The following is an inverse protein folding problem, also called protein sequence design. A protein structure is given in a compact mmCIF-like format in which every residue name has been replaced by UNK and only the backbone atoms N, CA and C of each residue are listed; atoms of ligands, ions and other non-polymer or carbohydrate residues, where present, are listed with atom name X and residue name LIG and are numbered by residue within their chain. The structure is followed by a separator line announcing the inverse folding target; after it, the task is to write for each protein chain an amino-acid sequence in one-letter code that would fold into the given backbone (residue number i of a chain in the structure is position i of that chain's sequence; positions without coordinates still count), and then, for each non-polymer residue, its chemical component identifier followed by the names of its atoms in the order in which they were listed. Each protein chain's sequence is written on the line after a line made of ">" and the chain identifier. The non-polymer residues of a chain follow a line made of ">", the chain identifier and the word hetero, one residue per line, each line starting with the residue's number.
data_IF_093707993397
#
_entry.id   IF_093707993397
#
_cell.length_a   1.000
_cell.length_b   1.000
_cell.length_c   1.000
_cell.angle_alpha   90.00
_cell.angle_beta   90.00
_cell.angle_gamma   90.00
#
_symmetry.space_group_name_H-M   'P 1'
#
loop_
_entity.id
_entity.type
_entity.pdbx_description
1 polymer ?
#
# COMPACT_ATOMS: atom_id res chain seq x y z
N UNK A 1 18.55 80.21 -14.83
CA UNK A 1 18.06 79.07 -13.21
C UNK A 1 17.71 77.69 -13.99
N UNK A 2 18.46 76.73 -13.90
CA UNK A 2 19.05 75.83 -14.35
C UNK A 2 17.97 74.49 -13.80
N UNK A 3 17.05 73.95 -14.19
CA UNK A 3 15.82 72.76 -13.56
C UNK A 3 16.64 71.21 -14.22
N UNK A 4 17.15 70.90 -12.48
CA UNK A 4 18.15 69.66 -12.95
C UNK A 4 16.93 68.82 -12.52
N UNK A 5 16.65 67.80 -13.62
CA UNK A 5 15.83 66.86 -13.96
C UNK A 5 16.50 65.68 -12.72
N UNK A 6 15.91 64.91 -11.90
CA UNK A 6 16.17 63.87 -11.11
C UNK A 6 15.73 62.43 -12.00
N UNK A 7 16.22 61.25 -12.35
CA UNK A 7 15.85 60.34 -12.54
C UNK A 7 14.76 59.78 -11.24
N UNK A 8 13.45 59.53 -11.04
CA UNK A 8 12.96 59.09 -10.18
C UNK A 8 12.85 57.68 -9.67
N UNK A 9 14.12 56.91 -10.34
CA UNK A 9 14.20 55.20 -10.22
C UNK A 9 16.02 55.27 -9.34
N UNK A 10 16.61 56.47 -9.42
CA UNK A 10 18.23 56.40 -9.32
C UNK A 10 18.30 56.45 -7.74
N UNK A 11 17.50 56.97 -6.86
CA UNK A 11 17.93 57.32 -5.43
C UNK A 11 17.40 56.16 -4.48
N UNK A 12 16.63 54.94 -5.57
CA UNK A 12 15.97 53.66 -4.66
C UNK A 12 17.48 52.90 -4.70
N UNK A 13 18.33 53.12 -5.37
CA UNK A 13 19.22 51.48 -5.43
C UNK A 13 20.59 52.21 -4.65
N UNK A 14 20.80 53.68 -4.72
CA UNK A 14 21.98 53.98 -3.28
C UNK A 14 21.30 54.17 -1.91
N UNK A 15 20.62 53.96 -1.53
CA UNK A 15 20.12 54.07 0.01
C UNK A 15 19.17 53.12 0.55
N UNK A 16 19.34 51.64 -0.06
CA UNK A 16 18.36 50.67 0.88
C UNK A 16 19.62 50.22 1.74
N UNK A 17 18.91 50.73 3.12
CA UNK A 17 20.16 49.67 4.19
C UNK A 17 19.57 48.20 3.66
N UNK A 18 21.06 48.05 4.45
CA UNK A 18 20.86 46.41 4.46
C UNK A 18 19.44 45.38 5.47
N UNK A 19 19.29 46.59 6.29
CA UNK A 19 17.52 46.10 6.96
C UNK A 19 16.52 45.95 5.94
N UNK A 20 16.24 47.25 4.92
CA UNK A 20 15.22 46.84 4.04
C UNK A 20 15.51 45.57 2.97
N UNK A 21 16.82 45.52 2.56
CA UNK A 21 17.04 44.58 1.15
C UNK A 21 16.52 43.40 2.56
N UNK A 22 16.98 42.92 3.98
CA UNK A 22 16.95 41.68 4.64
C UNK A 22 15.21 41.68 4.36
N UNK A 23 14.32 42.73 4.93
CA UNK A 23 12.98 42.34 4.81
C UNK A 23 12.59 42.34 3.37
N UNK A 24 12.91 43.02 2.70
CA UNK A 24 12.23 42.36 0.93
C UNK A 24 12.41 40.97 1.00
N UNK A 25 13.72 40.93 0.61
CA UNK A 25 13.90 38.89 1.01
C UNK A 25 13.35 38.52 1.77
N UNK A 26 12.55 38.48 3.20
CA UNK A 26 12.01 38.03 4.31
C UNK A 26 11.04 37.97 3.87
N UNK A 27 9.91 39.36 3.20
CA UNK A 27 9.22 39.25 2.56
C UNK A 27 8.16 37.94 1.19
N UNK A 28 9.50 38.09 0.14
CA UNK A 28 9.06 37.48 -1.21
C UNK A 28 9.27 35.72 -0.40
N UNK A 29 10.45 35.27 0.82
CA UNK A 29 10.18 34.07 1.00
C UNK A 29 9.19 34.08 1.79
N UNK A 30 8.64 34.84 2.34
CA UNK A 30 7.01 34.30 3.56
C UNK A 30 6.12 34.37 2.27
N UNK A 31 6.03 35.25 1.23
CA UNK A 31 5.25 35.19 0.18
C UNK A 31 5.22 33.58 -0.72
N UNK A 32 6.55 33.18 -0.96
CA UNK A 32 6.73 31.99 -1.49
C UNK A 32 6.00 30.77 -0.71
N UNK A 33 6.79 30.74 0.69
CA UNK A 33 5.58 29.52 1.70
C UNK A 33 4.22 29.63 1.75
N UNK A 34 3.67 31.07 1.22
CA UNK A 34 2.64 30.79 1.62
C UNK A 34 1.71 30.46 0.22
N UNK A 35 2.42 30.49 -1.02
CA UNK A 35 2.24 30.33 -2.68
C UNK A 35 2.26 28.69 -2.53
N UNK A 36 3.44 28.29 -2.16
CA UNK A 36 3.78 26.70 -2.14
C UNK A 36 2.47 25.96 -0.90
N UNK A 37 2.37 26.16 -0.17
CA UNK A 37 1.57 26.06 1.04
C UNK A 37 -0.11 25.86 0.11
N UNK A 38 -0.66 27.06 -0.19
CA UNK A 38 -2.07 27.13 -0.91
C UNK A 38 -1.76 25.71 -2.27
N UNK A 39 -0.42 25.71 -2.69
CA UNK A 39 -0.75 24.66 -4.09
C UNK A 39 -0.68 23.25 -2.94
N UNK A 40 -0.24 23.31 -2.23
CA UNK A 40 -0.15 21.69 -1.75
C UNK A 40 -1.36 21.57 -0.79
N UNK A 41 -2.17 22.38 -0.44
CA UNK A 41 -3.45 22.31 0.44
C UNK A 41 -4.58 22.14 -1.18
N UNK A 42 -4.43 22.59 -2.36
CA UNK A 42 -4.69 22.09 -3.31
C UNK A 42 -4.50 20.77 -3.97
N UNK A 43 -3.46 20.72 -3.79
CA UNK A 43 -3.51 19.36 -4.42
C UNK A 43 -4.19 18.35 -3.49
N UNK A 44 -3.81 18.78 -2.26
CA UNK A 44 -4.23 17.65 -1.33
C UNK A 44 -5.94 17.93 -1.44
N UNK A 45 -6.81 18.61 -1.86
CA UNK A 45 -8.32 18.25 -1.91
C UNK A 45 -8.48 18.01 -3.07
N UNK A 46 -7.73 18.01 -4.48
CA UNK A 46 -7.97 17.39 -5.41
C UNK A 46 -7.66 16.21 -4.95
N UNK A 47 -6.87 15.45 -5.04
CA UNK A 47 -6.51 14.14 -4.31
C UNK A 47 -7.61 13.67 -3.44
N UNK A 48 -8.30 13.52 -2.22
CA UNK A 48 -9.39 13.39 -1.36
C UNK A 48 -10.37 13.62 -2.65
N UNK A 49 -10.54 14.15 -2.94
CA UNK A 49 -12.01 14.25 -4.11
C UNK A 49 -11.02 13.27 -5.11
N UNK A 50 -10.10 12.81 -5.99
CA UNK A 50 -10.44 11.74 -6.40
C UNK A 50 -10.42 10.34 -5.97
N UNK A 51 -10.21 10.04 -4.61
CA UNK A 51 -9.75 8.83 -3.79
C UNK A 51 -11.38 8.67 -3.73
N UNK A 52 -12.07 9.85 -2.73
CA UNK A 52 -13.72 9.38 -2.79
C UNK A 52 -14.44 9.05 -4.14
N UNK A 53 -13.95 9.64 -5.52
CA UNK A 53 -14.77 8.78 -6.53
C UNK A 53 -14.32 8.14 -7.06
N UNK A 54 -13.04 6.88 -6.29
CA UNK A 54 -12.66 6.18 -6.40
C UNK A 54 -13.93 4.87 -5.71
N UNK A 55 -14.04 5.13 -4.51
CA UNK A 55 -15.20 4.42 -3.88
C UNK A 55 -16.58 4.78 -4.27
N UNK A 56 -17.05 5.53 -4.45
CA UNK A 56 -18.26 5.95 -5.35
C UNK A 56 -18.47 5.15 -6.80
N UNK A 57 -16.77 5.44 -7.75
CA UNK A 57 -17.57 4.67 -8.84
C UNK A 57 -17.16 3.08 -8.67
N UNK A 58 -16.45 2.50 -7.90
CA UNK A 58 -16.46 1.21 -7.02
C UNK A 58 -17.82 0.60 -5.97
N UNK A 59 -18.87 1.42 -6.33
CA UNK A 59 -19.84 1.17 -4.98
C UNK A 59 -19.50 0.47 -3.49
N UNK A 60 -18.35 1.17 -3.28
CA UNK A 60 -17.90 0.91 -1.87
C UNK A 60 -18.51 1.91 -1.00
N UNK A 61 -18.73 1.59 0.51
CA UNK A 61 -19.19 2.47 1.52
C UNK A 61 -18.41 3.34 1.68
N UNK A 62 -18.56 4.72 1.88
CA UNK A 62 -18.24 6.14 1.90
C UNK A 62 -18.83 7.17 2.42
N UNK A 63 -20.03 7.16 2.95
CA UNK A 63 -20.75 7.66 3.41
C UNK A 63 -20.37 7.86 4.75
N UNK A 64 -19.81 7.46 5.52
CA UNK A 64 -19.28 7.69 7.36
C UNK A 64 -18.23 7.30 7.22
N UNK A 65 -17.36 7.23 6.09
CA UNK A 65 -16.08 7.70 5.90
C UNK A 65 -15.09 8.88 5.90
N UNK A 66 -14.15 9.78 6.68
CA UNK A 66 -13.14 10.56 6.47
C UNK A 66 -12.26 10.24 5.68
N UNK A 67 -11.88 10.77 4.66
CA UNK A 67 -10.55 10.42 3.97
C UNK A 67 -9.67 11.63 4.08
N UNK A 68 -8.31 11.47 4.18
CA UNK A 68 -7.42 12.85 4.24
C UNK A 68 -6.39 12.29 3.53
N UNK A 69 -5.74 12.89 2.74
CA UNK A 69 -4.43 12.43 2.32
C UNK A 69 -3.48 13.61 2.13
N UNK A 70 -2.35 13.28 2.89
CA UNK A 70 -0.88 14.04 2.66
C UNK A 70 0.22 12.82 2.57
N UNK A 71 1.04 13.49 1.74
CA UNK A 71 2.31 12.92 1.49
C UNK A 71 2.53 11.64 1.76
N UNK A 72 1.67 11.02 0.14
CA UNK A 72 1.11 9.95 -0.20
C UNK A 72 0.99 8.95 0.82
N UNK A 73 0.21 9.39 2.20
CA UNK A 73 -0.22 8.48 2.70
C UNK A 73 -1.76 9.41 2.92
N UNK A 74 -2.56 7.63 2.54
CA UNK A 74 -4.28 7.98 2.97
C UNK A 74 -4.88 7.47 4.64
N UNK A 75 -5.06 8.27 5.34
CA UNK A 75 -5.94 8.38 6.54
C UNK A 75 -7.06 8.45 6.55
N UNK A 76 -8.00 6.80 6.89
CA UNK A 76 -9.26 6.75 6.71
C UNK A 76 -9.68 6.43 8.22
N UNK A 77 -10.76 7.24 8.24
CA UNK A 77 -11.71 7.35 9.91
C UNK A 77 -12.84 7.03 9.48
N UNK A 78 -13.75 6.26 10.40
CA UNK A 78 -15.57 6.42 10.21
C UNK A 78 -15.77 5.04 10.58
N UNK A 79 -16.59 4.65 9.92
CA UNK A 79 -17.29 3.40 10.14
C UNK A 79 -17.79 2.81 9.11
N UNK A 80 -17.93 1.28 9.17
CA UNK A 80 -18.49 0.29 7.75
C UNK A 80 -19.03 -0.62 8.70
N UNK A 81 -20.23 -1.40 7.79
CA UNK A 81 -20.69 -2.75 8.09
C UNK A 81 -20.26 -4.26 9.04
N UNK A 82 -19.17 -4.09 7.51
CA UNK A 82 -18.50 -5.44 7.44
C UNK A 82 -16.96 -5.40 7.42
N UNK A 83 -16.35 -6.37 8.08
CA UNK A 83 -14.96 -6.59 7.67
C UNK A 83 -14.75 -6.06 6.13
N UNK A 84 -15.36 -7.39 5.44
CA UNK A 84 -15.17 -7.04 4.00
C UNK A 84 -15.33 -5.58 3.28
N UNK A 85 -16.22 -4.70 3.94
CA UNK A 85 -16.17 -3.75 2.90
C UNK A 85 -14.73 -2.88 3.42
N UNK A 86 -14.53 -2.92 4.99
CA UNK A 86 -12.91 -2.06 5.15
C UNK A 86 -11.88 -2.34 4.64
N UNK A 87 -11.93 -3.83 4.47
CA UNK A 87 -10.94 -4.48 3.51
C UNK A 87 -11.04 -3.85 2.28
N UNK A 88 -11.94 -4.05 1.74
CA UNK A 88 -12.57 -3.31 -0.23
C UNK A 88 -11.93 -1.78 0.09
N UNK A 89 -12.54 -1.28 0.95
CA UNK A 89 -12.06 0.11 0.99
C UNK A 89 -10.50 0.63 1.10
N UNK A 90 -9.54 -0.48 1.83
CA UNK A 90 -8.23 0.12 2.20
C UNK A 90 -7.44 -0.53 0.93
N UNK A 91 -8.15 -1.32 0.26
CA UNK A 91 -7.54 -1.91 -0.79
C UNK A 91 -7.81 -1.04 -1.93
N UNK A 92 -8.99 -0.51 -2.71
CA UNK A 92 -9.37 0.39 -3.31
C UNK A 92 -8.75 1.59 -3.15
N UNK A 93 -8.16 1.87 -1.96
CA UNK A 93 -7.12 3.57 -2.11
C UNK A 93 -6.04 3.52 -2.01
N UNK A 94 -5.56 2.08 -1.43
CA UNK A 94 -4.34 1.50 -1.64
C UNK A 94 -3.45 1.29 -3.28
N UNK A 95 -4.17 0.88 -4.12
CA UNK A 95 -4.60 0.67 -5.37
C UNK A 95 -4.35 1.90 -6.32
N UNK A 96 -4.41 2.90 -5.58
CA UNK A 96 -4.46 4.24 -6.69
C UNK A 96 -3.24 4.62 -6.66
N UNK A 97 -2.64 5.42 -8.16
CA UNK A 97 -1.75 5.88 -8.14
C UNK A 97 -0.95 6.81 -7.34
N UNK A 98 0.03 7.25 -6.93
CA UNK A 98 0.64 7.84 -5.76
C UNK A 98 0.05 7.83 -4.61
N UNK A 99 -0.31 7.07 -3.97
CA UNK A 99 -0.61 6.84 -2.58
C UNK A 99 0.20 5.30 -2.12
N UNK A 100 1.14 5.60 -1.52
CA UNK A 100 1.97 4.50 -0.83
C UNK A 100 1.54 4.09 0.33
N UNK A 101 0.64 4.32 0.87
CA UNK A 101 0.52 3.87 1.76
C UNK A 101 -1.07 4.09 3.11
N UNK A 102 -1.88 3.47 3.26
CA UNK A 102 -3.46 3.45 3.60
C UNK A 102 -2.67 3.49 5.52
N UNK A 103 -3.32 4.64 6.48
CA UNK A 103 -3.75 4.26 7.69
C UNK A 103 -4.90 4.63 7.93
N UNK A 104 -5.53 3.02 8.50
CA UNK A 104 -6.68 2.27 8.54
C UNK A 104 -6.78 2.47 9.93
N UNK A 105 -7.85 3.84 10.02
CA UNK A 105 -8.91 3.62 11.50
C UNK A 105 -10.16 3.86 11.45
N UNK A 106 -10.68 2.42 10.39
CA UNK A 106 -12.04 2.38 10.04
C UNK A 106 -12.66 1.29 11.08
N UNK A 107 -13.49 1.51 12.06
CA UNK A 107 -14.29 0.88 12.93
C UNK A 107 -15.27 -0.07 12.33
N UNK A 108 -15.40 -1.04 12.35
CA UNK A 108 -16.16 -2.06 12.10
C UNK A 108 -17.47 -2.69 13.17
N UNK A 109 -18.46 -2.25 12.42
CA UNK A 109 -19.63 -3.21 13.14
C UNK A 109 -20.20 -4.15 13.56
N UNK A 110 -19.87 -5.26 12.63
CA UNK A 110 -19.50 -6.60 12.49
C UNK A 110 -18.51 -7.54 12.09
N UNK A 111 -17.44 -6.94 13.22
CA UNK A 111 -15.90 -7.74 12.94
C UNK A 111 -16.44 -9.15 12.88
N UNK A 112 -15.02 -9.57 11.85
CA UNK A 112 -15.24 -10.71 11.18
C UNK A 112 -13.46 -10.85 10.80
N UNK A 113 -12.86 -12.29 10.93
CA UNK A 113 -11.82 -12.70 11.05
C UNK A 113 -10.95 -11.80 9.89
N UNK A 114 -9.87 -11.23 10.02
CA UNK A 114 -9.32 -10.19 8.66
C UNK A 114 -8.92 -11.26 7.74
N UNK A 115 -8.86 -10.61 6.24
CA UNK A 115 -8.48 -11.39 5.06
C UNK A 115 -6.67 -11.48 4.88
N UNK A 116 -5.71 -11.97 4.58
CA UNK A 116 -4.58 -11.69 4.32
C UNK A 116 -4.74 -10.40 2.80
N UNK A 117 -3.60 -9.72 3.02
CA UNK A 117 -3.27 -9.19 1.98
C UNK A 117 -1.82 -9.89 1.07
N UNK A 118 -2.11 -9.41 -0.37
CA UNK A 118 -1.24 -10.35 -1.33
C UNK A 118 -0.76 -9.16 -2.22
N UNK A 119 0.29 -8.96 -2.82
CA UNK A 119 0.81 -8.21 -3.86
C UNK A 119 1.49 -8.89 -4.65
N UNK A 120 0.41 -8.49 -6.50
CA UNK A 120 0.68 -9.70 -6.92
C UNK A 120 2.44 -9.45 -7.87
N UNK A 121 2.67 -10.44 -8.01
CA UNK A 121 4.27 -10.35 -8.52
C UNK A 121 3.95 -10.77 -9.95
N UNK A 122 5.23 -10.90 -10.92
CA UNK A 122 5.63 -11.19 -12.07
C UNK A 122 5.22 -12.17 -12.15
N UNK A 123 4.44 -13.11 -13.34
CA UNK A 123 3.86 -14.37 -13.70
C UNK A 123 3.43 -14.95 -12.68
N UNK A 124 2.32 -14.31 -11.45
CA UNK A 124 1.07 -14.88 -10.82
C UNK A 124 -0.22 -14.87 -11.73
N UNK A 125 -0.99 -15.37 -11.20
CA UNK A 125 -2.65 -15.84 -11.46
C UNK A 125 -3.26 -15.95 -10.62
N UNK A 126 -4.57 -15.94 -10.59
CA UNK A 126 -5.16 -16.24 -9.50
C UNK A 126 -5.19 -17.90 -8.89
N UNK A 127 -5.05 -18.88 -9.96
CA UNK A 127 -4.95 -20.05 -9.55
C UNK A 127 -3.59 -20.44 -9.05
N UNK A 128 -2.70 -19.81 -9.40
CA UNK A 128 -0.99 -20.00 -8.50
C UNK A 128 -1.67 -19.43 -7.19
N UNK A 129 -2.15 -18.42 -6.87
CA UNK A 129 -2.29 -17.72 -5.57
C UNK A 129 -3.05 -18.67 -4.84
N UNK A 130 -3.99 -19.01 -5.57
CA UNK A 130 -5.28 -19.42 -4.66
C UNK A 130 -4.51 -20.95 -4.11
N UNK A 131 -3.74 -21.81 -5.05
CA UNK A 131 -2.82 -22.81 -4.78
C UNK A 131 -2.02 -22.54 -3.37
N UNK A 132 -1.22 -21.52 -3.53
CA UNK A 132 -0.50 -20.91 -2.36
C UNK A 132 -1.08 -20.58 -0.86
N UNK A 133 -2.14 -20.10 -1.06
CA UNK A 133 -3.11 -19.71 0.23
C UNK A 133 -3.92 -20.63 0.38
N UNK A 134 -4.57 -21.44 -0.55
CA UNK A 134 -5.60 -22.42 0.41
C UNK A 134 -4.89 -23.82 -0.26
N UNK A 135 -4.10 -24.10 -1.16
CA UNK A 135 -3.68 -25.01 -1.32
C UNK A 135 -4.09 -26.11 -2.33
N UNK A 136 -4.95 -25.84 -2.91
CA UNK A 136 -5.59 -25.43 -4.32
C UNK A 136 -6.46 -24.89 -5.20
N UNK A 137 -5.92 -24.91 -6.27
CA UNK A 137 -5.82 -23.46 -7.01
C UNK A 137 -7.30 -23.64 -7.65
N UNK A 138 -7.83 -24.55 -7.32
CA UNK A 138 -9.39 -24.39 -8.49
C UNK A 138 -10.17 -23.45 -7.18
N UNK A 139 -9.59 -23.01 -6.18
CA UNK A 139 -10.12 -21.98 -5.07
C UNK A 139 -10.05 -20.48 -5.63
N UNK A 140 -9.90 -20.30 -6.54
CA UNK A 140 -9.26 -18.69 -7.26
C UNK A 140 -10.67 -17.96 -7.33
N UNK A 141 -12.02 -18.74 -7.40
CA UNK A 141 -12.88 -18.06 -7.42
C UNK A 141 -13.06 -17.42 -6.48
N UNK A 142 -12.94 -18.22 -5.49
CA UNK A 142 -13.31 -17.10 -3.84
C UNK A 142 -11.91 -15.83 -4.27
N UNK A 143 -10.63 -15.85 -4.51
CA UNK A 143 -10.46 -14.53 -4.29
C UNK A 143 -10.36 -13.57 -5.98
N UNK A 144 -11.09 -14.17 -6.39
CA UNK A 144 -11.93 -12.86 -7.49
C UNK A 144 -13.38 -12.42 -7.04
N UNK A 145 -13.97 -13.44 -6.66
CA UNK A 145 -15.22 -12.65 -5.98
C UNK A 145 -14.98 -11.16 -4.44
N UNK A 146 -13.86 -11.71 -3.78
CA UNK A 146 -13.33 -11.17 -2.80
C UNK A 146 -12.84 -9.38 -3.16
N UNK A 147 -12.36 -9.60 -4.96
CA UNK A 147 -11.85 -8.19 -4.92
C UNK A 147 -12.99 -7.68 -6.01
N UNK A 148 -14.12 -8.27 -5.87
CA UNK A 148 -14.54 -7.50 -7.01
C UNK A 148 -15.70 -5.89 -6.06
N UNK A 149 -15.80 -5.21 -6.83
CA UNK A 149 -16.08 -4.75 -8.19
C UNK A 149 -14.48 -4.14 -8.35
N UNK A 150 -13.39 -4.43 -8.19
CA UNK A 150 -12.18 -3.49 -8.03
C UNK A 150 -11.16 -4.74 -9.53
N UNK A 151 -11.99 -6.34 -9.17
CA UNK A 151 -11.41 -6.75 -10.08
C UNK A 151 -12.43 -7.70 -11.08
N UNK A 152 -12.69 -7.20 -12.02
CA UNK A 152 -13.59 -7.34 -12.98
C UNK A 152 -13.89 -8.92 -14.06
N UNK A 153 -12.00 -8.92 -14.25
CA UNK A 153 -11.98 -10.76 -15.01
C UNK A 153 -10.46 -11.01 -13.89
N UNK A 154 -10.11 -12.37 -14.25
CA UNK A 154 -9.75 -13.09 -13.29
C UNK A 154 -8.28 -13.07 -13.56
N UNK A 155 -8.42 -13.33 -15.19
CA UNK A 155 -7.24 -12.91 -15.55
C UNK A 155 -6.85 -11.64 -15.92
N UNK A 156 -7.37 -10.81 -15.07
CA UNK A 156 -6.68 -9.29 -15.98
C UNK A 156 -6.42 -9.03 -14.00
N UNK A 157 -4.80 -9.35 -13.94
CA UNK A 157 -4.31 -8.94 -12.53
C UNK A 157 -2.67 -8.34 -13.04
N UNK A 158 -2.11 -7.40 -12.31
CA UNK A 158 -1.13 -6.62 -12.88
C UNK A 158 0.07 -6.82 -11.64
N UNK A 159 0.96 -7.21 -11.88
CA UNK A 159 2.82 -6.87 -10.94
C UNK A 159 2.71 -5.58 -10.21
N UNK A 160 2.37 -5.84 -8.41
CA UNK A 160 2.17 -4.65 -7.94
C UNK A 160 0.58 -4.21 -7.33
N UNK A 161 -0.40 -5.05 -7.94
CA UNK A 161 -1.91 -4.61 -7.34
C UNK A 161 -1.83 -5.45 -6.16
N UNK A 162 -2.51 -4.94 -5.02
CA UNK A 162 -2.68 -5.54 -3.72
C UNK A 162 -4.31 -6.50 -4.03
N UNK A 163 -4.15 -7.56 -3.51
CA UNK A 163 -5.38 -8.60 -3.62
C UNK A 163 -6.06 -8.79 -2.42
N UNK A 164 -6.75 -9.08 -1.63
CA UNK A 164 -7.64 -9.49 -0.26
C UNK A 164 -7.82 -11.19 -0.77
N UNK A 165 -7.50 -11.44 0.04
CA UNK A 165 -7.09 -13.20 0.05
C UNK A 165 -8.16 -13.33 1.11
N UNK A 166 -9.70 -13.80 1.38
CA UNK A 166 -10.36 -14.07 2.46
C UNK A 166 -10.10 -15.60 3.01
N UNK A 167 -10.64 -15.62 4.27
CA UNK A 167 -10.26 -17.15 5.12
C UNK A 167 -11.95 -17.42 4.24
N UNK A 168 -11.32 -18.68 3.95
CA UNK A 168 -12.23 -20.12 3.40
C UNK A 168 -12.42 -20.90 4.76
N UNK A 169 -13.32 -21.40 5.04
CA UNK A 169 -13.51 -22.81 5.96
C UNK A 169 -13.03 -23.98 5.23
N UNK A 170 -12.69 -24.58 6.14
CA UNK A 170 -11.80 -25.79 5.37
C UNK A 170 -10.91 -25.55 4.61
N UNK A 171 -9.92 -24.23 4.44
CA UNK A 171 -9.14 -24.20 3.69
C UNK A 171 -7.83 -23.08 4.24
N UNK A 172 -8.11 -22.24 5.33
CA UNK A 172 -7.28 -21.62 5.98
C UNK A 172 -6.90 -22.85 7.25
N UNK A 173 -6.29 -23.65 6.69
CA UNK A 173 -5.38 -24.26 7.39
C UNK A 173 -4.58 -23.29 7.93
N UNK A 174 -4.34 -23.63 9.44
CA UNK A 174 -3.69 -23.11 10.43
C UNK A 174 -1.93 -22.85 9.53
N UNK A 175 -1.63 -23.31 8.29
CA UNK A 175 -1.06 -23.82 7.45
C UNK A 175 0.15 -23.05 7.05
N UNK A 176 0.34 -21.87 7.06
CA UNK A 176 1.10 -20.42 7.07
C UNK A 176 1.70 -20.52 8.30
N UNK A 177 2.59 -21.31 8.76
CA UNK A 177 3.95 -21.00 10.21
C UNK A 177 4.98 -19.98 9.57
N UNK A 178 5.16 -18.74 10.06
CA UNK A 178 6.72 -18.48 9.91
C UNK A 178 7.33 -19.22 11.02
N UNK A 179 8.51 -19.53 10.17
CA UNK A 179 9.99 -19.64 10.48
C UNK A 179 11.27 -19.02 10.61
N UNK A 180 11.82 -18.83 11.41
CA UNK A 180 12.98 -17.96 11.64
C UNK A 180 14.18 -18.41 11.37
N UNK A 181 14.87 -18.13 10.21
CA UNK A 181 16.00 -19.00 9.77
C UNK A 181 16.96 -19.04 10.83
N UNK A 182 17.78 -19.92 11.21
CA UNK A 182 18.76 -20.25 12.65
C UNK A 182 20.03 -20.94 11.93
N UNK A 183 21.06 -20.50 12.34
CA UNK A 183 22.92 -21.06 11.99
C UNK A 183 22.48 -22.23 11.36
N UNK A 184 23.09 -22.33 10.12
CA UNK A 184 23.30 -23.70 9.80
C UNK A 184 21.86 -24.30 9.35
N UNK A 185 20.93 -23.33 9.37
CA UNK A 185 19.79 -24.36 8.56
C UNK A 185 20.28 -23.98 6.79
N UNK A 186 18.71 -24.76 6.46
CA UNK A 186 18.95 -25.71 4.85
C UNK A 186 17.23 -25.64 5.12
N UNK A 187 16.76 -25.08 3.42
CA UNK A 187 15.48 -25.25 3.40
C UNK A 187 15.22 -27.01 3.80
N UNK A 188 15.97 -27.55 3.51
CA UNK A 188 15.62 -29.06 3.64
C UNK A 188 15.96 -29.94 4.87
N UNK A 189 16.62 -28.70 5.53
CA UNK A 189 16.22 -29.19 6.99
C UNK A 189 15.20 -28.65 7.67
N UNK A 190 15.02 -27.28 7.51
CA UNK A 190 13.54 -26.77 8.21
C UNK A 190 12.44 -27.42 7.47
N UNK A 191 12.41 -28.35 5.76
CA UNK A 191 11.00 -28.65 5.70
C UNK A 191 10.75 -30.08 6.57
N UNK A 192 12.20 -31.20 6.70
CA UNK A 192 12.11 -31.95 7.70
C UNK A 192 11.39 -31.58 9.12
N UNK A 193 11.69 -30.50 9.77
CA UNK A 193 11.34 -29.89 11.07
C UNK A 193 10.18 -29.99 10.93
N UNK A 194 9.81 -29.04 9.95
CA UNK A 194 8.38 -28.22 9.91
C UNK A 194 7.21 -28.72 9.00
N UNK A 195 7.59 -29.47 8.04
CA UNK A 195 6.31 -30.35 7.46
C UNK A 195 6.95 -32.10 7.46
N UNK A 196 8.12 -32.42 7.91
CA UNK A 196 8.10 -33.80 8.68
C UNK A 196 8.87 -34.58 7.59
N UNK A 197 9.21 -33.84 6.16
CA UNK A 197 9.91 -34.28 4.74
C UNK A 197 10.65 -33.31 4.00
N UNK A 198 12.05 -34.07 4.34
CA UNK A 198 12.82 -32.95 3.60
C UNK A 198 13.16 -32.65 2.23
N UNK A 199 12.09 -33.48 1.53
CA UNK A 199 11.92 -33.42 0.23
C UNK A 199 10.84 -32.35 -0.30
N UNK A 200 9.91 -31.90 0.65
CA UNK A 200 9.06 -31.14 0.80
C UNK A 200 9.80 -29.51 0.66
N UNK A 201 11.20 -29.21 0.67
CA UNK A 201 11.51 -28.01 0.46
C UNK A 201 11.15 -26.92 -0.35
N UNK A 202 10.66 -27.60 -1.77
CA UNK A 202 10.80 -26.70 -2.70
C UNK A 202 9.28 -26.29 -2.46
N UNK A 203 8.72 -26.64 -1.82
CA UNK A 203 6.86 -26.02 -1.29
C UNK A 203 7.77 -25.37 -0.92
N UNK A 204 8.60 -25.08 0.70
CA UNK A 204 8.82 -23.59 0.82
C UNK A 204 9.25 -22.87 0.37
N UNK A 205 10.46 -22.99 -0.77
CA UNK A 205 10.49 -22.04 -1.93
C UNK A 205 9.82 -21.62 -2.28
N UNK A 206 8.82 -22.26 -3.37
CA UNK A 206 8.02 -21.56 -3.50
C UNK A 206 7.12 -20.66 -2.93
N UNK A 207 6.42 -20.89 -1.46
CA UNK A 207 6.06 -20.12 -0.62
C UNK A 207 6.90 -18.75 -0.55
N UNK A 208 7.94 -18.81 -0.19
CA UNK A 208 9.21 -17.96 -0.32
C UNK A 208 9.37 -17.37 -1.81
N UNK A 209 9.14 -17.22 -3.09
CA UNK A 209 9.58 -17.23 -3.95
C UNK A 209 10.02 -15.24 -4.43
N UNK A 210 9.22 -15.24 -3.48
CA UNK A 210 9.51 -13.28 -3.38
C UNK A 210 10.49 -12.87 -2.84
N UNK A 211 10.91 -13.67 -1.66
CA UNK A 211 12.47 -12.94 -0.71
C UNK A 211 13.21 -14.34 -1.11
N UNK A 212 13.42 -15.15 -1.67
CA UNK A 212 14.40 -16.43 -2.45
C UNK A 212 14.56 -16.49 -3.77
N UNK A 213 15.92 -15.64 -4.27
CA UNK A 213 15.62 -16.12 -5.56
C UNK A 213 15.99 -17.56 -5.98
N UNK A 214 16.99 -18.34 -5.05
CA UNK A 214 17.54 -19.50 -5.27
C UNK A 214 17.41 -20.46 -3.66
N UNK A 215 16.57 -21.69 -3.77
CA UNK A 215 16.41 -22.63 -2.39
C UNK A 215 17.83 -22.37 -1.49
N UNK A 216 18.75 -21.99 -1.84
CA UNK A 216 19.86 -22.51 -1.22
C UNK A 216 20.63 -21.18 -0.82
N UNK A 217 19.98 -19.73 -1.01
CA UNK A 217 20.08 -18.82 -0.59
C UNK A 217 19.67 -17.95 0.50
N UNK A 218 19.01 -19.00 1.60
CA UNK A 218 18.65 -18.62 2.57
C UNK A 218 19.27 -17.71 3.61
N UNK A 219 19.14 -16.71 4.42
CA UNK A 219 20.17 -16.08 5.56
C UNK A 219 19.40 -16.29 7.20
N UNK A 220 20.61 -16.18 7.93
CA UNK A 220 19.68 -16.43 9.49
C UNK A 220 19.16 -14.66 9.56
N UNK A 221 18.31 -15.12 10.29
CA UNK A 221 17.45 -13.88 11.06
C UNK A 221 16.23 -13.86 9.83
N UNK A 222 16.31 -14.42 8.74
CA UNK A 222 15.13 -14.43 7.64
C UNK A 222 13.89 -14.97 7.71
N UNK A 223 13.00 -14.31 7.81
CA UNK A 223 11.54 -15.11 7.97
C UNK A 223 10.63 -15.51 6.88
N UNK A 224 11.01 -17.10 6.86
CA UNK A 224 10.17 -18.05 5.78
C UNK A 224 8.71 -18.49 6.06
N UNK A 225 8.20 -18.29 4.84
CA UNK A 225 6.38 -18.62 5.09
C UNK A 225 6.93 -20.25 4.97
N UNK A 226 6.04 -21.34 6.12
CA UNK A 226 5.99 -22.70 6.16
C UNK A 226 4.38 -23.24 5.64
N UNK A 227 4.40 -23.46 4.19
CA UNK A 227 3.22 -23.82 3.92
C UNK A 227 2.77 -25.05 4.52
N UNK A 228 2.04 -25.83 5.61
CA UNK A 228 1.79 -27.37 6.41
C UNK A 228 1.27 -27.91 5.43
N UNK A 229 0.28 -27.64 4.68
CA UNK A 229 -0.68 -28.33 3.76
C UNK A 229 -0.22 -28.58 2.88
N UNK A 230 1.22 -29.00 2.33
CA UNK A 230 1.62 -30.02 1.23
C UNK A 230 1.87 -31.43 1.16
N UNK A 231 0.64 -31.97 0.26
CA UNK A 231 0.32 -33.06 0.22
C UNK A 231 1.43 -34.04 -0.26
#
# INVERSE_FOLDING_TARGET
>A
MGLFSFLKNAGKKLFKSKEAEAAEKAAEARKKAADDRAWEEQMRKQKTTLLRGVLESLHLPNDRLDIYYDDDVVTVTGTVETQADKEKVILALGNVNGVAYVDDRIEVNNPEPESAFYTVKKGDSLSKIAKRFYGDAMKYPQIFEANRPMLSDPDKIYPGQNLRIPKVEGTYSSSLATYEVQPGDTLGKIAKSELGDASKYMAIYEANDDILDDPNSIKVGQRLTIPRDVA
#
